data_IF_675850895855
#
_entry.id   IF_675850895855
#
_cell.length_a   1.000
_cell.length_b   1.000
_cell.length_c   1.000
_cell.angle_alpha   90.00
_cell.angle_beta   90.00
_cell.angle_gamma   90.00
#
_symmetry.space_group_name_H-M   'P 1'
#
loop_
_entity.id
_entity.type
_entity.pdbx_description
1 polymer ?
#
# COMPACT_ATOMS: atom_id res chain seq x y z
N UNK A 1 -6.82 -11.50 -1.76
CA UNK A 1 -7.44 -9.72 -2.59
C UNK A 1 -6.14 -9.20 -3.32
N UNK A 2 -6.04 -8.46 -4.04
CA UNK A 2 -4.98 -7.61 -4.46
C UNK A 2 -4.97 -6.16 -4.43
N UNK A 3 -3.92 -5.46 -4.93
CA UNK A 3 -3.49 -4.51 -4.29
C UNK A 3 -4.32 -3.49 -5.25
N UNK A 4 -5.33 -2.86 -4.98
CA UNK A 4 -6.59 -1.89 -5.84
C UNK A 4 -6.73 -0.41 -4.49
N UNK A 5 -7.67 0.30 -5.57
CA UNK A 5 -8.45 1.66 -5.07
C UNK A 5 -9.43 1.08 -4.54
N UNK A 6 -9.74 1.07 -3.24
CA UNK A 6 -11.45 0.95 -3.00
C UNK A 6 -11.75 2.17 -1.67
N UNK A 7 -12.84 2.51 -2.17
CA UNK A 7 -13.80 3.61 -1.02
C UNK A 7 -12.82 4.62 -0.91
N UNK A 8 -12.02 5.07 -2.21
CA UNK A 8 -11.19 6.28 -1.74
C UNK A 8 -9.78 6.00 -0.99
N UNK A 9 -9.48 4.73 -0.68
CA UNK A 9 -8.33 4.36 -0.37
C UNK A 9 -7.24 3.10 -1.11
N UNK A 10 -6.17 3.19 -1.11
CA UNK A 10 -5.17 2.54 -1.64
C UNK A 10 -5.19 1.50 -0.64
N UNK A 11 -5.71 0.24 -0.91
CA UNK A 11 -5.62 -0.68 0.08
C UNK A 11 -4.67 -2.08 -0.65
N UNK A 12 -3.44 -2.74 0.67
CA UNK A 12 -2.97 -3.80 0.37
C UNK A 12 -2.97 -4.71 1.02
N UNK A 13 -2.85 -5.63 0.56
CA UNK A 13 -3.01 -6.93 1.22
C UNK A 13 -1.45 -7.92 1.77
N UNK A 14 -1.52 -7.98 3.28
CA UNK A 14 -0.06 -7.85 3.29
C UNK A 14 -0.11 -9.46 4.60
N UNK A 15 0.65 -10.12 4.80
CA UNK A 15 0.96 -11.02 5.83
C UNK A 15 1.82 -10.52 7.04
N UNK A 16 2.17 -10.92 7.89
CA UNK A 16 2.12 -10.24 8.73
C UNK A 16 2.46 -10.07 10.63
N UNK A 17 3.21 -9.62 11.57
CA UNK A 17 2.45 -9.95 12.71
C UNK A 17 1.99 -8.51 13.10
N UNK A 18 1.15 -8.88 14.60
CA UNK A 18 -0.47 -7.89 14.74
C UNK A 18 0.52 -6.43 14.70
N UNK A 19 1.87 -6.56 15.66
CA UNK A 19 2.64 -5.28 16.35
C UNK A 19 3.65 -5.05 15.20
N UNK A 20 3.67 -5.45 13.84
CA UNK A 20 4.46 -4.87 12.83
C UNK A 20 4.33 -3.60 12.40
N UNK A 21 5.11 -2.32 12.22
CA UNK A 21 4.83 -1.09 11.53
C UNK A 21 4.97 -1.50 10.06
N UNK A 22 3.97 -1.17 9.55
CA UNK A 22 3.62 -1.76 8.16
C UNK A 22 3.87 0.22 7.66
N UNK A 23 4.13 0.05 6.28
CA UNK A 23 4.32 1.60 5.42
C UNK A 23 3.84 1.06 3.90
N UNK A 24 3.42 2.06 3.32
CA UNK A 24 3.28 1.76 1.73
C UNK A 24 4.06 2.89 1.27
N UNK A 25 4.69 2.59 0.13
CA UNK A 25 5.33 3.93 -0.78
C UNK A 25 4.60 3.47 -2.39
N UNK A 26 4.25 4.45 -2.95
CA UNK A 26 4.17 4.50 -4.22
C UNK A 26 4.80 5.65 -5.17
N UNK A 27 5.67 4.71 -5.67
CA UNK A 27 6.63 4.58 -6.85
C UNK A 27 7.01 3.68 -7.37
N UNK A 28 7.89 4.11 -8.45
CA UNK A 28 8.50 3.31 -9.57
C UNK A 28 9.74 2.52 -8.61
N UNK A 29 10.35 3.06 -8.00
CA UNK A 29 11.51 2.64 -7.02
C UNK A 29 11.23 3.34 -6.06
N UNK A 30 11.10 2.63 -4.22
CA UNK A 30 10.66 3.83 -3.66
C UNK A 30 11.92 4.31 -2.97
N UNK A 31 11.89 5.41 -2.36
CA UNK A 31 13.28 6.19 -1.93
C UNK A 31 12.38 6.08 -0.28
N UNK A 32 13.47 6.68 1.08
CA UNK A 32 12.86 6.87 2.00
C UNK A 32 11.55 7.99 2.48
N UNK A 33 12.23 8.80 1.35
CA UNK A 33 10.67 9.88 1.32
C UNK A 33 9.31 9.88 0.92
N UNK A 34 9.65 8.47 0.01
CA UNK A 34 7.96 7.92 -0.72
C UNK A 34 7.11 6.88 1.13
N UNK A 35 8.06 6.37 1.71
CA UNK A 35 7.22 5.71 2.57
C UNK A 35 6.13 6.50 3.59
N UNK A 36 5.13 6.02 3.69
CA UNK A 36 3.84 6.71 4.01
C UNK A 36 3.47 5.53 5.43
N UNK A 37 3.32 5.49 6.73
CA UNK A 37 2.62 5.09 7.51
C UNK A 37 1.12 4.15 7.48
N UNK A 38 0.62 3.25 7.04
CA UNK A 38 -0.21 2.98 6.80
C UNK A 38 -1.61 2.48 7.89
N UNK A 39 -2.99 2.82 7.56
CA UNK A 39 -3.75 1.92 8.48
C UNK A 39 -4.03 0.60 8.23
N UNK A 40 -4.07 0.08 9.44
CA UNK A 40 -4.32 -1.80 9.35
C UNK A 40 -5.82 -1.81 9.81
N UNK A 41 -6.24 -2.76 9.04
CA UNK A 41 -7.33 -3.00 8.72
C UNK A 41 -7.68 -4.40 8.42
N UNK A 42 -9.15 -4.55 8.42
CA UNK A 42 -9.47 -6.89 7.52
C UNK A 42 -10.39 -5.91 5.72
N UNK A 43 -10.46 -6.68 5.12
CA UNK A 43 -11.39 -6.86 4.47
C UNK A 43 -11.78 -8.36 4.23
N UNK A 44 -12.91 -8.48 4.77
CA UNK A 44 -13.70 -9.84 5.08
C UNK A 44 -12.71 -10.17 6.36
N UNK A 45 -11.72 -11.55 5.65
CA UNK A 45 -11.00 -12.10 6.37
C UNK A 45 -9.01 -11.92 6.69
N UNK A 46 -9.21 -10.54 5.45
CA UNK A 46 -8.10 -10.45 5.19
C UNK A 46 -7.84 -9.23 5.66
N UNK A 47 -6.44 -9.42 6.19
CA UNK A 47 -5.39 -8.10 6.97
C UNK A 47 -5.14 -6.91 5.72
N UNK A 48 -5.22 -6.00 5.44
CA UNK A 48 -4.79 -5.00 4.98
C UNK A 48 -4.33 -3.96 5.55
N UNK A 49 -3.02 -3.63 5.11
CA UNK A 49 -2.53 -2.10 4.96
C UNK A 49 -3.27 -0.23 3.76
N UNK A 50 -3.75 0.29 4.50
CA UNK A 50 -4.37 1.49 3.88
C UNK A 50 -3.34 2.28 3.92
N UNK A 51 -3.10 3.63 2.88
CA UNK A 51 -3.23 4.96 2.64
C UNK A 51 -4.11 5.58 1.66
N UNK A 52 -3.94 7.09 2.15
CA UNK A 52 -5.13 7.64 1.37
C UNK A 52 -4.06 7.82 -0.12
N UNK A 53 -4.37 7.67 -1.52
CA UNK A 53 -4.16 7.16 -2.82
C UNK A 53 -3.53 8.51 -3.12
N UNK A 54 -2.42 8.75 -3.40
CA UNK A 54 -1.79 10.06 -3.64
C UNK A 54 -2.22 10.58 -5.40
N UNK A 55 -2.14 11.67 -5.39
CA UNK A 55 -2.87 12.59 -6.06
C UNK A 55 -2.73 11.95 -7.58
N UNK A 56 -3.82 11.90 -8.44
CA UNK A 56 -4.15 11.54 -9.87
C UNK A 56 -3.61 11.40 -10.86
N UNK A 57 -2.93 10.60 -11.10
CA UNK A 57 -1.49 10.89 -12.31
C UNK A 57 -2.44 10.00 -13.93
N UNK A 58 -3.15 9.35 -13.56
CA UNK A 58 -3.79 8.43 -14.70
C UNK A 58 -2.73 7.15 -15.07
N UNK A 59 -1.76 7.23 -14.49
CA UNK A 59 -0.76 6.42 -14.67
C UNK A 59 -0.86 5.33 -13.80
N UNK A 60 -0.03 4.27 -14.57
CA UNK A 60 0.12 3.26 -13.71
C UNK A 60 1.55 3.21 -12.72
N UNK A 61 1.52 3.13 -11.83
CA UNK A 61 2.30 3.08 -10.46
C UNK A 61 2.61 1.76 -10.03
N UNK A 62 3.81 1.34 -9.21
CA UNK A 62 4.22 0.39 -8.49
C UNK A 62 3.72 0.86 -6.78
N UNK A 63 3.39 0.05 -6.29
CA UNK A 63 2.67 -0.11 -5.18
C UNK A 63 3.81 -1.06 -4.02
N UNK A 64 4.50 -0.51 -2.66
CA UNK A 64 5.81 -1.24 -2.45
C UNK A 64 5.05 -1.49 -0.46
N UNK A 65 5.55 -2.62 -0.35
CA UNK A 65 4.89 -2.60 1.46
C UNK A 65 6.58 -2.44 2.04
N UNK A 66 6.39 -1.85 3.14
CA UNK A 66 7.45 -2.40 4.36
C UNK A 66 6.75 -2.80 5.76
N UNK A 67 7.48 -4.09 6.22
CA UNK A 67 6.64 -4.66 7.17
C UNK A 67 7.63 -4.73 8.25
N UNK A 68 8.31 -3.93 9.23
CA UNK A 68 8.98 -3.94 9.92
C UNK A 68 10.47 -3.56 9.05
N UNK A 69 11.31 -4.41 8.84
CA UNK A 69 12.80 -4.05 7.91
C UNK A 69 12.33 -5.22 6.49
N UNK A 70 11.26 -5.46 6.35
CA UNK A 70 10.68 -6.54 4.86
C UNK A 70 10.45 -5.49 4.30
N UNK A 71 11.24 -5.10 3.15
CA UNK A 71 10.42 -4.50 2.03
C UNK A 71 10.08 -5.67 1.06
N UNK A 72 8.68 -5.04 0.56
CA UNK A 72 7.99 -6.54 -0.59
C UNK A 72 7.15 -5.33 -1.90
N UNK A 73 7.57 -5.69 -3.03
CA UNK A 73 6.39 -5.02 -4.36
C UNK A 73 5.22 -5.73 -3.84
N UNK A 74 4.30 -4.96 -3.89
CA UNK A 74 2.85 -5.37 -3.66
C UNK A 74 1.70 -5.09 -4.61
N UNK A 75 2.39 -4.92 -5.53
CA UNK A 75 1.33 -4.63 -7.42
C UNK A 75 1.65 -3.42 -8.03
N UNK A 76 0.58 -3.02 -8.52
CA UNK A 76 0.56 -1.67 -9.29
C UNK A 76 -1.00 -1.42 -9.72
N UNK A 77 -1.46 -0.18 -9.49
CA UNK A 77 -2.63 0.55 -9.86
C UNK A 77 -2.65 1.69 -10.26
N UNK A 78 -3.50 2.01 -11.12
CA UNK A 78 -3.73 3.40 -11.63
C UNK A 78 -4.21 4.20 -10.60
N UNK A 79 -3.48 5.32 -11.00
CA UNK A 79 -4.44 6.23 -9.82
C UNK A 79 -5.07 7.03 -10.85
N UNK A 80 -6.44 7.07 -11.25
CA UNK A 80 -7.75 7.81 -11.54
C UNK A 80 -8.28 8.26 -9.94
N UNK A 81 -8.78 9.47 -10.52
CA UNK A 81 -9.73 10.70 -10.21
C UNK A 81 -10.74 10.30 -9.27
#
# INVERSE_FOLDING_TARGET
>A
MRTEIRDGWLVVPYSGHDLATVHIAVAQRPAEEDWRPAFLDYVGRERVAKIRPPASSGRQVAVWLRVGDVVTPAGRVTLSA
#
